data_IF_213916156850
#
_entry.id   IF_213916156850
#
_cell.length_a   1.000
_cell.length_b   1.000
_cell.length_c   1.000
_cell.angle_alpha   90.00
_cell.angle_beta   90.00
_cell.angle_gamma   90.00
#
_symmetry.space_group_name_H-M   'P 1'
#
loop_
_entity.id
_entity.type
_entity.pdbx_description
1 polymer ?
#
# COMPACT_ATOMS: atom_id res chain seq x y z
N UNK A 1 9.72 6.73 2.38
CA UNK A 1 9.87 5.76 1.54
C UNK A 1 10.08 5.66 0.44
N UNK A 2 11.20 5.09 -0.93
CA UNK A 2 10.87 5.46 -2.02
C UNK A 2 9.65 4.43 -2.14
N UNK A 3 8.13 4.34 -3.24
CA UNK A 3 7.80 4.30 -3.39
C UNK A 3 7.43 4.08 -5.26
N UNK A 4 7.47 3.03 -5.17
CA UNK A 4 6.85 1.85 -6.49
C UNK A 4 5.54 1.49 -6.66
N UNK A 5 4.94 1.66 -8.10
CA UNK A 5 3.78 1.15 -8.28
C UNK A 5 3.70 -0.04 -9.19
N UNK A 6 3.02 -1.44 -9.15
CA UNK A 6 3.97 -2.37 -9.87
C UNK A 6 2.93 -2.25 -11.03
N UNK A 7 2.07 -1.56 -11.31
CA UNK A 7 1.06 -1.52 -12.44
C UNK A 7 0.89 -0.07 -12.10
N UNK A 8 0.50 0.50 -13.77
CA UNK A 8 0.26 1.67 -14.06
C UNK A 8 -0.95 2.34 -13.94
N UNK A 9 -2.03 1.33 -13.51
CA UNK A 9 -3.38 1.78 -13.51
C UNK A 9 -3.66 1.80 -11.66
N UNK A 10 -2.62 1.76 -11.09
CA UNK A 10 -2.17 2.22 -9.39
C UNK A 10 -1.78 3.62 -9.34
N UNK A 11 -0.74 3.85 -9.99
CA UNK A 11 -0.28 5.28 -9.79
C UNK A 11 -1.21 5.70 -10.73
N UNK A 12 -1.95 5.08 -11.77
CA UNK A 12 -2.88 6.46 -12.42
C UNK A 12 -3.52 6.86 -11.27
N UNK A 13 -3.99 6.06 -10.32
CA UNK A 13 -5.42 5.94 -9.48
C UNK A 13 -4.89 6.87 -7.83
N UNK A 14 -3.68 6.32 -7.93
CA UNK A 14 -3.12 7.65 -6.54
C UNK A 14 -2.68 8.81 -7.58
N UNK A 15 -2.15 9.07 -8.93
CA UNK A 15 -1.76 10.65 -9.11
C UNK A 15 -3.48 11.12 -9.21
N UNK A 16 -4.32 10.77 -10.10
CA UNK A 16 -5.61 11.11 -10.49
C UNK A 16 -6.68 10.96 -9.37
N UNK A 17 -6.72 10.16 -9.17
CA UNK A 17 -8.43 9.71 -8.22
C UNK A 17 -9.08 8.72 -8.90
N UNK A 18 -8.92 8.52 -10.11
CA UNK A 18 -9.32 7.65 -10.99
C UNK A 18 -8.89 5.79 -12.03
N UNK A 19 -9.10 5.57 -12.49
CA UNK A 19 -8.83 4.32 -13.56
C UNK A 19 -9.66 3.55 -14.17
N UNK A 20 -9.40 3.24 -15.31
CA UNK A 20 -10.46 2.35 -16.37
C UNK A 20 -9.51 0.81 -16.12
N UNK A 21 -8.92 0.47 -15.00
CA UNK A 21 -8.74 -0.90 -14.40
C UNK A 21 -9.88 -1.38 -13.74
N UNK A 22 -10.81 -2.73 -14.37
CA UNK A 22 -11.91 -3.30 -13.77
C UNK A 22 -11.64 -3.65 -12.27
N UNK A 23 -10.34 -3.98 -11.84
CA UNK A 23 -10.19 -3.82 -10.36
C UNK A 23 -10.69 -2.81 -9.42
N UNK A 24 -10.18 -1.41 -10.23
CA UNK A 24 -10.29 -0.61 -9.17
C UNK A 24 -11.13 0.35 -9.74
N UNK A 25 -11.83 0.42 -10.91
CA UNK A 25 -13.15 1.34 -11.40
C UNK A 25 -13.79 1.95 -10.67
N UNK A 26 -14.43 0.77 -10.08
CA UNK A 26 -15.80 1.13 -9.19
C UNK A 26 -15.18 1.76 -7.62
N UNK A 27 -14.12 1.28 -7.05
CA UNK A 27 -13.88 1.75 -6.00
C UNK A 27 -14.39 3.24 -5.29
N UNK A 28 -15.31 3.53 -4.03
CA UNK A 28 -15.87 4.08 -3.89
C UNK A 28 -15.05 5.49 -3.73
N UNK A 29 -15.48 6.62 -3.82
CA UNK A 29 -14.67 7.45 -3.30
C UNK A 29 -13.61 7.99 -2.08
N UNK A 30 -14.27 7.71 -1.25
CA UNK A 30 -13.86 7.54 0.23
C UNK A 30 -12.82 6.41 -0.02
N UNK A 31 -12.95 5.07 -0.39
CA UNK A 31 -12.01 4.23 -0.17
C UNK A 31 -10.50 4.81 -1.24
N UNK A 32 -10.96 5.38 -2.36
CA UNK A 32 -9.87 6.10 -3.06
C UNK A 32 -9.14 6.98 -2.30
N UNK A 33 -9.88 8.02 -1.30
CA UNK A 33 -9.19 8.82 -0.48
C UNK A 33 -8.25 8.44 0.36
N UNK A 34 -8.55 7.75 0.89
CA UNK A 34 -8.11 6.69 2.08
C UNK A 34 -6.92 6.30 1.50
N UNK A 35 -7.10 5.57 0.16
CA UNK A 35 -5.67 5.07 -0.27
C UNK A 35 -4.40 5.68 -0.81
N UNK A 36 -5.08 7.11 -0.89
CA UNK A 36 -4.66 7.99 -1.61
C UNK A 36 -3.26 8.67 -0.62
N UNK A 37 -4.31 8.47 0.99
CA UNK A 37 -3.63 8.92 2.37
C UNK A 37 -2.42 8.19 2.67
N UNK A 38 -3.11 7.06 2.21
CA UNK A 38 -2.29 5.96 2.96
C UNK A 38 -0.83 5.56 2.23
N UNK A 39 -0.81 6.00 0.85
CA UNK A 39 0.80 6.21 0.25
C UNK A 39 0.88 7.05 0.53
N UNK A 40 0.47 7.67 0.89
CA UNK A 40 1.47 9.48 1.38
C UNK A 40 1.67 9.16 2.68
N UNK A 41 1.36 8.32 3.63
CA UNK A 41 2.12 8.03 4.94
C UNK A 41 3.59 6.81 4.22
N UNK A 42 3.38 5.95 3.44
CA UNK A 42 4.15 5.19 3.09
C UNK A 42 5.49 5.69 2.45
N UNK A 43 4.99 7.12 1.48
CA UNK A 43 5.95 8.36 1.15
C UNK A 43 7.06 8.99 2.28
N UNK A 44 5.89 9.33 3.48
CA UNK A 44 6.68 10.30 4.29
C UNK A 44 7.73 9.49 5.55
N UNK A 45 7.10 8.31 5.72
CA UNK A 45 8.09 7.43 6.56
C UNK A 45 9.47 7.34 5.63
N UNK A 46 10.17 7.32 6.94
CA UNK A 46 11.94 6.96 6.36
C UNK A 46 12.22 5.59 5.92
N UNK A 47 11.58 5.03 6.82
CA UNK A 47 11.56 3.66 6.29
C UNK A 47 10.63 2.55 7.03
N UNK A 48 10.34 1.06 6.86
CA UNK A 48 9.32 0.43 7.08
C UNK A 48 8.97 0.34 8.62
N UNK A 49 9.96 0.50 9.41
CA UNK A 49 9.67 0.53 11.19
C UNK A 49 9.01 1.92 11.34
N UNK A 50 8.89 3.00 10.95
CA UNK A 50 8.05 3.88 10.74
C UNK A 50 6.77 4.05 10.76
N UNK A 51 6.54 2.71 10.06
CA UNK A 51 5.01 2.52 9.57
C UNK A 51 4.38 2.07 10.69
N UNK A 52 5.05 1.52 11.40
CA UNK A 52 4.76 0.75 12.75
C UNK A 52 3.86 1.32 14.02
N UNK A 53 4.01 3.03 14.17
CA UNK A 53 3.65 3.84 15.38
C UNK A 53 2.70 4.10 14.71
N UNK A 54 2.21 3.62 13.44
CA UNK A 54 0.75 4.79 12.87
C UNK A 54 -0.40 3.69 13.29
N UNK A 55 -1.27 3.82 14.45
CA UNK A 55 -2.11 2.64 14.68
C UNK A 55 -3.22 2.42 13.64
N UNK A 56 -3.50 3.50 12.55
CA UNK A 56 -4.53 3.83 11.79
C UNK A 56 -4.29 2.08 10.43
N UNK A 57 -2.97 2.07 10.70
CA UNK A 57 -2.27 1.14 9.00
C UNK A 57 -2.58 -0.18 9.69
N UNK A 58 -2.42 -0.51 10.91
CA UNK A 58 -2.84 -2.09 11.43
C UNK A 58 -1.41 -2.63 10.50
N UNK A 59 -0.10 -2.21 10.33
CA UNK A 59 0.86 -2.91 9.52
C UNK A 59 0.70 -4.26 10.00
N UNK A 60 0.73 -5.09 9.03
CA UNK A 60 1.29 -6.18 9.45
C UNK A 60 2.32 -7.12 8.13
N UNK A 61 2.92 -8.15 8.30
CA UNK A 61 3.79 -8.68 7.66
C UNK A 61 3.38 -10.06 7.39
N UNK A 62 2.74 -10.45 6.13
CA UNK A 62 2.09 -11.89 5.56
C UNK A 62 2.96 -12.98 6.09
N UNK A 63 2.01 -14.20 5.85
CA UNK A 63 2.84 -15.02 6.33
C UNK A 63 2.59 -16.59 5.90
N UNK A 64 2.75 -17.51 5.44
CA UNK A 64 2.56 -18.74 4.22
C UNK A 64 2.40 -18.19 3.07
N UNK A 65 1.47 -18.15 2.06
CA UNK A 65 1.48 -18.36 0.40
C UNK A 65 1.83 -16.64 0.30
N UNK A 66 1.32 -15.83 1.03
CA UNK A 66 1.71 -14.36 1.11
C UNK A 66 3.36 -13.88 1.56
N UNK A 67 4.08 -15.00 1.66
CA UNK A 67 5.59 -14.45 2.58
C UNK A 67 5.87 -13.34 1.64
N UNK A 68 6.56 -12.55 2.17
CA UNK A 68 7.66 -11.37 1.81
C UNK A 68 6.37 -10.58 1.37
N UNK A 69 5.06 -10.28 1.49
CA UNK A 69 4.23 -9.24 1.18
C UNK A 69 4.02 -8.78 2.52
N UNK A 70 4.04 -7.44 2.34
CA UNK A 70 3.62 -6.50 3.78
C UNK A 70 2.11 -5.67 3.28
N UNK A 71 0.98 -5.89 4.52
CA UNK A 71 0.02 -4.73 4.37
C UNK A 71 -0.44 -4.22 5.46
N UNK A 72 -0.96 -2.91 5.06
CA UNK A 72 -1.39 -1.81 5.74
C UNK A 72 -3.15 -1.63 5.60
N UNK A 73 -3.87 -1.34 6.50
CA UNK A 73 -5.45 -0.81 5.94
C UNK A 73 -5.28 0.29 5.37
N UNK A 74 -6.41 0.22 4.35
CA UNK A 74 -7.03 1.53 3.80
C UNK A 74 -8.04 1.37 4.39
N UNK A 75 -9.00 0.72 5.07
CA UNK A 75 -9.99 0.72 5.93
C UNK A 75 -10.15 -0.47 6.32
N UNK A 76 -11.17 -0.83 7.21
CA UNK A 76 -11.79 -2.45 7.31
C UNK A 76 -12.18 -3.00 6.46
N UNK A 77 -12.37 -3.13 5.40
CA UNK A 77 -12.62 -3.79 4.46
C UNK A 77 -11.30 -4.03 3.39
N UNK A 78 -10.50 -3.00 2.92
CA UNK A 78 -9.58 -3.00 2.45
C UNK A 78 -8.14 -2.72 2.55
N UNK A 79 -6.78 -3.23 1.70
CA UNK A 79 -5.86 -3.56 2.24
C UNK A 79 -4.77 -2.85 1.06
N UNK A 80 -3.73 -2.22 1.63
CA UNK A 80 -2.87 -2.29 0.66
C UNK A 80 -1.89 -2.66 0.58
N UNK A 81 -1.25 -4.05 0.01
CA UNK A 81 -0.24 -4.78 -0.51
C UNK A 81 1.21 -4.10 -1.56
N UNK A 82 1.98 -4.34 -0.67
CA UNK A 82 3.22 -3.80 -1.09
C UNK A 82 4.52 -5.06 -0.86
N UNK A 83 5.42 -4.39 -1.38
CA UNK A 83 6.56 -6.05 -0.98
C UNK A 83 7.57 -5.18 -0.73
N UNK A 84 8.46 -4.76 0.44
CA UNK A 84 9.54 -4.07 0.66
C UNK A 84 10.78 -4.49 0.36
N UNK A 85 11.54 -3.99 0.55
CA UNK A 85 13.21 -4.12 0.22
C UNK A 85 13.98 -3.28 0.55
N UNK A 86 15.20 -3.52 1.45
CA UNK A 86 16.10 -2.81 1.93
C UNK A 86 17.45 -1.85 0.68
N UNK A 87 18.15 -1.07 1.18
CA UNK A 87 19.19 -0.35 0.47
C UNK A 87 20.45 -1.17 0.34
N UNK A 88 21.48 -0.73 0.37
CA UNK A 88 22.49 -0.93 0.35
C UNK A 88 23.19 -1.26 1.50
N UNK A 89 22.48 -0.66 2.54
CA UNK A 89 23.21 -0.63 4.20
C UNK A 89 22.01 -1.72 4.59
N UNK A 90 21.32 -2.68 4.19
CA UNK A 90 20.01 -3.12 4.96
C UNK A 90 18.89 -2.31 5.43
N UNK A 91 18.82 -1.27 5.17
CA UNK A 91 17.60 -0.12 5.79
C UNK A 91 16.23 -0.48 4.91
N UNK A 92 15.57 -0.83 5.70
CA UNK A 92 14.16 -1.05 4.69
C UNK A 92 13.34 0.34 4.39
N UNK A 93 13.62 0.79 3.08
CA UNK A 93 13.31 1.96 2.34
C UNK A 93 12.77 1.92 1.23
N UNK A 94 12.40 0.76 0.45
CA UNK A 94 11.65 0.52 -0.75
C UNK A 94 10.19 -0.29 -0.28
N UNK A 95 9.53 -0.01 -0.86
CA UNK A 95 7.63 0.07 -1.01
C UNK A 95 7.68 -0.37 -2.86
N UNK A 96 6.86 -1.38 -3.06
CA UNK A 96 6.60 -1.87 -4.40
C UNK A 96 5.31 -2.35 -4.50
N UNK A 97 4.07 -1.15 -4.67
CA UNK A 97 2.73 -1.19 -4.13
C UNK A 97 1.96 -2.25 -5.11
N UNK A 98 1.52 -2.89 -5.06
CA UNK A 98 0.77 -3.79 -6.17
C UNK A 98 -0.65 -4.31 -6.29
N UNK A 99 -0.97 -4.03 -5.06
CA UNK A 99 -2.44 -4.30 -5.28
C UNK A 99 -3.39 -4.14 -4.24
N UNK A 100 -4.66 -3.45 -4.31
CA UNK A 100 -5.96 -3.01 -3.26
C UNK A 100 -6.63 -4.48 -3.17
N UNK A 101 -6.20 -4.89 -2.13
CA UNK A 101 -6.84 -6.20 -1.49
C UNK A 101 -8.68 -5.80 -1.11
N UNK A 102 -9.28 -6.49 -1.40
CA UNK A 102 -10.51 -6.47 -0.23
C UNK A 102 -10.02 -7.71 0.59
N UNK A 103 -9.90 -7.32 2.29
CA UNK A 103 -10.26 -7.91 3.01
C UNK A 103 -11.27 -8.98 3.01
N UNK A 104 -11.50 -10.26 3.29
CA UNK A 104 -12.42 -11.33 3.60
C UNK A 104 -12.23 -11.79 4.68
N UNK A 105 -12.84 -12.13 6.24
CA UNK A 105 -13.11 -12.67 7.10
C UNK A 105 -13.57 -13.72 6.91
#
# INVERSE_FOLDING_TARGET
MNIAFAEPSLEELYMTGTTSDRRYKRLQKDIVKRFIKVVNYLKAGRRLEDLFFIKSLHYEKKKGDLLGVDAVWINDQYRLLFRSSPDEEGIVVNALIFEISKHYE
#
